data_IF_120528351846
#
_entry.id   IF_120528351846
#
_cell.length_a   1.000
_cell.length_b   1.000
_cell.length_c   1.000
_cell.angle_alpha   90.00
_cell.angle_beta   90.00
_cell.angle_gamma   90.00
#
_symmetry.space_group_name_H-M   'P 1'
#
loop_
_entity.id
_entity.type
_entity.pdbx_description
1 polymer ?
#
# COMPACT_ATOMS: atom_id res chain seq x y z
N UNK A 1 53.95 45.62 -54.77
CA UNK A 1 55.30 46.53 -54.03
C UNK A 1 55.43 46.05 -52.98
N UNK A 2 56.93 45.39 -52.92
CA UNK A 2 57.97 45.68 -52.08
C UNK A 2 57.75 45.60 -50.61
N UNK A 3 59.00 45.01 -50.10
CA UNK A 3 59.90 44.34 -49.91
C UNK A 3 61.05 43.99 -48.61
N UNK A 4 61.08 42.66 -48.37
CA UNK A 4 62.09 42.42 -47.76
C UNK A 4 62.96 43.06 -46.81
N UNK A 5 63.22 42.06 -45.36
CA UNK A 5 64.27 42.03 -45.39
C UNK A 5 64.28 41.00 -44.06
N UNK A 6 65.59 39.74 -44.34
CA UNK A 6 66.03 39.41 -43.04
C UNK A 6 66.94 39.62 -42.69
N UNK A 7 67.07 39.39 -41.23
CA UNK A 7 68.67 39.18 -40.59
C UNK A 7 69.06 38.58 -39.63
N UNK A 8 69.43 37.79 -39.77
CA UNK A 8 70.07 36.33 -38.89
C UNK A 8 70.70 37.05 -37.60
N UNK A 9 70.60 35.70 -36.67
CA UNK A 9 71.99 35.43 -35.52
C UNK A 9 71.64 35.85 -34.52
N UNK A 10 72.13 35.32 -33.46
CA UNK A 10 73.10 34.28 -32.82
C UNK A 10 72.33 33.58 -31.29
N UNK A 11 73.36 32.59 -31.56
CA UNK A 11 73.41 31.16 -30.64
C UNK A 11 73.75 31.81 -29.24
N UNK A 12 73.64 31.02 -27.94
CA UNK A 12 73.90 29.93 -27.75
C UNK A 12 73.52 29.98 -26.02
N UNK A 13 73.37 28.45 -25.91
CA UNK A 13 73.92 28.01 -24.58
C UNK A 13 72.50 28.42 -23.39
N UNK A 14 72.17 27.21 -22.73
CA UNK A 14 71.63 26.92 -21.31
C UNK A 14 70.80 25.99 -21.25
N UNK A 15 70.99 24.42 -21.80
CA UNK A 15 70.06 23.02 -21.28
C UNK A 15 70.11 23.32 -19.96
N UNK A 16 69.29 23.06 -19.34
CA UNK A 16 69.02 21.86 -18.24
C UNK A 16 67.26 22.01 -18.04
N UNK A 17 66.81 20.32 -17.84
CA UNK A 17 66.00 19.98 -17.30
C UNK A 17 64.48 20.47 -17.42
N UNK A 18 63.83 19.87 -18.40
CA UNK A 18 62.24 20.44 -18.48
C UNK A 18 61.44 19.19 -18.59
N UNK A 19 61.82 18.18 -18.04
CA UNK A 19 61.36 16.53 -18.77
C UNK A 19 60.34 15.68 -17.74
N UNK A 20 60.98 16.20 -16.46
CA UNK A 20 60.13 15.86 -15.42
C UNK A 20 59.27 16.28 -14.51
N UNK A 21 58.38 17.42 -14.88
CA UNK A 21 57.01 18.05 -14.52
C UNK A 21 56.10 17.68 -15.10
N UNK A 22 56.01 17.02 -16.65
CA UNK A 22 55.19 16.76 -17.24
C UNK A 22 54.38 15.56 -17.32
N UNK A 23 55.22 14.38 -16.84
CA UNK A 23 55.13 13.36 -16.67
C UNK A 23 54.48 13.10 -15.21
N UNK A 24 54.72 13.51 -14.37
CA UNK A 24 53.60 13.82 -12.36
C UNK A 24 52.24 14.44 -13.12
N UNK A 25 51.96 15.40 -13.74
CA UNK A 25 50.53 15.71 -14.11
C UNK A 25 50.04 14.77 -14.71
N UNK A 26 50.50 14.27 -15.57
CA UNK A 26 49.67 13.00 -16.30
C UNK A 26 49.32 12.05 -15.21
N UNK A 27 49.92 11.45 -14.39
CA UNK A 27 49.85 10.27 -13.65
C UNK A 27 48.45 10.48 -12.66
N UNK A 28 48.62 11.79 -12.54
CA UNK A 28 47.56 12.64 -10.96
C UNK A 28 46.43 12.60 -11.51
N UNK A 29 46.01 12.70 -13.07
CA UNK A 29 44.49 12.87 -13.44
C UNK A 29 44.04 11.45 -14.29
N UNK A 30 44.63 10.29 -14.09
CA UNK A 30 44.34 8.85 -14.34
C UNK A 30 43.73 8.47 -13.11
N UNK A 31 44.27 8.78 -12.18
CA UNK A 31 43.67 8.47 -10.61
C UNK A 31 42.26 9.04 -10.32
N UNK A 32 41.55 9.51 -10.92
CA UNK A 32 40.58 9.89 -10.40
C UNK A 32 38.65 9.75 -11.28
N UNK A 33 39.03 8.58 -11.91
CA UNK A 33 37.61 7.93 -12.23
C UNK A 33 37.79 6.38 -12.29
N UNK A 34 37.37 5.95 -11.12
CA UNK A 34 36.90 4.69 -10.60
C UNK A 34 35.38 5.24 -10.34
N UNK A 35 35.04 5.77 -11.01
CA UNK A 35 33.15 5.44 -11.27
C UNK A 35 33.24 4.19 -10.30
N UNK A 36 32.90 4.61 -8.95
CA UNK A 36 31.85 3.13 -8.66
C UNK A 36 30.52 2.95 -9.87
N UNK A 37 30.77 1.92 -10.89
CA UNK A 37 29.44 1.30 -10.82
C UNK A 37 28.71 0.94 -9.86
N UNK A 38 28.09 0.89 -9.23
CA UNK A 38 27.54 0.39 -8.17
C UNK A 38 26.86 -0.72 -9.35
N UNK A 39 27.25 -1.95 -9.32
CA UNK A 39 26.83 -2.74 -10.26
C UNK A 39 25.18 -3.38 -9.93
N UNK A 40 24.45 -2.73 -10.54
CA UNK A 40 22.31 -2.81 -10.09
C UNK A 40 22.73 -4.49 -10.03
N UNK A 41 22.25 -4.57 -8.74
CA UNK A 41 22.04 -5.98 -8.18
C UNK A 41 20.37 -6.35 -8.81
N UNK A 42 21.06 -7.25 -9.92
CA UNK A 42 19.74 -7.42 -10.28
C UNK A 42 19.23 -8.89 -9.69
N UNK A 43 18.13 -8.72 -8.73
CA UNK A 43 17.30 -9.56 -7.86
C UNK A 43 16.52 -10.76 -9.42
N UNK A 44 16.12 -10.19 -10.28
CA UNK A 44 15.10 -10.61 -11.21
C UNK A 44 14.11 -10.66 -10.86
N UNK A 45 12.94 -11.41 -11.47
CA UNK A 45 11.44 -11.04 -11.60
C UNK A 45 10.79 -10.91 -10.42
N UNK A 46 9.55 -10.29 -10.19
CA UNK A 46 8.59 -11.04 -9.05
C UNK A 46 7.58 -10.47 -9.27
N UNK A 47 6.49 -11.12 -9.56
CA UNK A 47 5.24 -10.92 -9.59
C UNK A 47 4.49 -10.74 -8.29
N UNK A 48 3.24 -9.91 -8.39
CA UNK A 48 2.92 -9.23 -7.56
C UNK A 48 1.22 -8.83 -8.31
N UNK A 49 0.90 -9.64 -7.02
CA UNK A 49 -0.92 -9.22 -7.40
C UNK A 49 -1.69 -8.01 -6.48
N UNK A 50 -2.70 -7.61 -6.74
CA UNK A 50 -3.26 -6.55 -5.71
C UNK A 50 -4.84 -7.06 -5.95
N UNK A 51 -5.64 -7.27 -4.94
CA UNK A 51 -7.13 -7.57 -4.72
C UNK A 51 -7.85 -6.65 -4.91
N UNK A 52 -7.93 -5.39 -4.54
CA UNK A 52 -8.75 -4.33 -4.99
C UNK A 52 -7.90 -3.06 -5.78
N UNK A 53 -8.38 -2.17 -6.43
CA UNK A 53 -7.76 -0.86 -7.05
C UNK A 53 -8.48 0.28 -5.72
N UNK A 54 -7.91 0.54 -5.12
CA UNK A 54 -8.16 1.99 -4.46
C UNK A 54 -7.64 2.74 -4.35
N UNK A 55 -7.65 3.94 -3.85
CA UNK A 55 -6.31 5.24 -3.85
C UNK A 55 -5.58 4.57 -2.80
N UNK A 56 -5.58 3.55 -1.59
CA UNK A 56 -4.68 2.81 -0.59
C UNK A 56 -4.02 2.42 -1.44
N UNK A 57 -4.07 1.67 -2.65
CA UNK A 57 -3.26 0.80 -3.83
C UNK A 57 -2.17 1.67 -4.35
N UNK A 58 -2.58 3.31 -4.15
CA UNK A 58 -1.70 3.99 -5.14
C UNK A 58 0.09 3.62 -4.89
N UNK A 59 0.72 3.65 -3.68
CA UNK A 59 1.81 3.39 -3.23
C UNK A 59 2.02 2.20 -3.88
N UNK A 60 1.74 1.10 -3.97
CA UNK A 60 2.32 -0.06 -5.38
C UNK A 60 2.55 0.62 -7.28
N UNK A 61 1.48 1.55 -7.34
CA UNK A 61 1.51 1.89 -8.44
C UNK A 61 2.42 3.34 -8.88
N UNK A 62 2.63 3.87 -7.66
CA UNK A 62 3.74 5.00 -7.60
C UNK A 62 5.05 4.28 -7.54
N UNK A 63 5.30 3.25 -6.77
CA UNK A 63 6.57 2.64 -6.80
C UNK A 63 6.86 1.82 -8.54
N UNK A 64 6.00 1.74 -9.19
CA UNK A 64 5.96 1.08 -10.75
C UNK A 64 6.13 2.22 -11.56
N UNK A 65 5.22 3.42 -11.60
CA UNK A 65 5.70 4.69 -12.33
C UNK A 65 7.11 4.83 -11.84
N UNK A 66 7.67 5.16 -10.92
CA UNK A 66 8.47 5.97 -10.83
C UNK A 66 9.53 5.26 -10.95
N UNK A 67 9.58 3.31 -11.26
CA UNK A 67 10.83 2.62 -11.46
C UNK A 67 11.36 2.00 -10.18
N UNK A 68 10.34 2.43 -8.83
CA UNK A 68 11.33 2.15 -7.76
C UNK A 68 11.44 0.62 -7.43
N UNK A 69 11.06 -0.69 -8.18
CA UNK A 69 10.88 -2.01 -8.25
C UNK A 69 12.63 -1.92 -8.55
N UNK A 70 12.25 -1.32 -9.95
CA UNK A 70 14.15 -1.14 -10.58
C UNK A 70 15.10 -0.74 -10.06
N UNK A 71 15.04 0.41 -9.05
CA UNK A 71 15.82 1.30 -8.71
C UNK A 71 16.51 0.16 -6.98
N UNK A 72 15.80 -0.92 -6.66
CA UNK A 72 16.14 -2.15 -5.90
C UNK A 72 16.48 -3.27 -6.50
N UNK A 73 16.71 -3.33 -8.10
CA UNK A 73 16.74 -4.69 -8.59
C UNK A 73 16.05 -5.58 -8.79
N UNK A 74 14.37 -5.11 -8.91
CA UNK A 74 13.30 -6.17 -9.35
C UNK A 74 12.82 -5.89 -10.29
N UNK A 75 12.42 -6.87 -11.18
CA UNK A 75 11.44 -6.51 -12.34
C UNK A 75 10.14 -6.88 -12.26
N UNK A 76 9.68 -5.89 -12.07
CA UNK A 76 7.85 -6.34 -10.90
C UNK A 76 6.73 -6.72 -12.23
N UNK A 77 6.28 -7.56 -12.54
CA UNK A 77 4.81 -7.77 -12.65
C UNK A 77 4.16 -7.42 -11.68
N UNK A 78 3.20 -6.29 -12.36
CA UNK A 78 1.85 -5.91 -11.23
C UNK A 78 0.69 -6.37 -11.43
N UNK A 79 -0.08 -6.98 -11.06
CA UNK A 79 -1.45 -7.39 -11.75
C UNK A 79 -2.34 -7.19 -10.74
N UNK A 80 -3.79 -6.98 -11.23
CA UNK A 80 -5.02 -6.79 -10.44
C UNK A 80 -5.70 -8.12 -10.74
N UNK A 81 -6.14 -8.55 -9.65
CA UNK A 81 -7.00 -9.42 -9.64
C UNK A 81 -7.69 -9.39 -8.13
N UNK A 82 -9.30 -9.06 -8.74
CA UNK A 82 -10.22 -9.09 -8.06
C UNK A 82 -10.47 -9.97 -7.16
N UNK A 83 -11.08 -9.45 -5.92
CA UNK A 83 -11.56 -10.08 -4.73
C UNK A 83 -9.58 -10.90 -3.92
N UNK A 84 -10.05 -10.99 -2.60
CA UNK A 84 -8.93 -11.61 -1.48
C UNK A 84 -8.89 -13.52 -1.54
N UNK A 85 -9.86 -13.39 -1.85
CA UNK A 85 -9.90 -14.72 -1.97
C UNK A 85 -9.45 -15.33 -3.16
N UNK A 86 -9.89 -14.85 -4.61
CA UNK A 86 -9.46 -15.41 -6.02
C UNK A 86 -7.97 -15.00 -5.61
N UNK A 87 -7.49 -13.65 -5.21
CA UNK A 87 -5.86 -13.48 -5.54
C UNK A 87 -5.10 -14.10 -4.19
N UNK A 88 -5.88 -14.95 -3.37
CA UNK A 88 -4.82 -16.02 -2.12
C UNK A 88 -4.60 -17.25 -3.01
N UNK A 89 -5.83 -17.13 -4.03
CA UNK A 89 -5.56 -18.96 -4.45
C UNK A 89 -4.38 -18.54 -5.63
N UNK A 90 -3.97 -17.32 -6.12
CA UNK A 90 -3.05 -17.85 -7.19
C UNK A 90 -1.30 -17.52 -6.32
N UNK A 91 -1.68 -16.97 -5.14
CA UNK A 91 -0.86 -17.15 -4.24
C UNK A 91 -0.05 -18.90 -4.18
N UNK A 92 -1.36 -19.33 -3.61
CA UNK A 92 -1.30 -20.81 -2.80
C UNK A 92 -0.82 -21.43 -4.54
N UNK A 93 -1.54 -20.87 -5.19
CA UNK A 93 -0.84 -21.90 -6.49
C UNK A 93 0.24 -21.82 -7.08
N UNK A 94 1.04 -20.40 -6.64
CA UNK A 94 2.48 -20.13 -7.12
C UNK A 94 2.39 -19.61 -8.36
N UNK A 95 1.52 -18.74 -8.97
CA UNK A 95 1.51 -17.86 -9.81
C UNK A 95 1.97 -16.49 -9.94
N UNK A 96 1.55 -16.49 -8.47
CA UNK A 96 1.97 -15.12 -8.30
C UNK A 96 2.81 -15.35 -6.74
N UNK A 97 3.89 -14.46 -6.58
CA UNK A 97 4.95 -14.49 -5.85
C UNK A 97 4.80 -13.46 -4.13
N UNK A 98 4.08 -12.46 -4.78
CA UNK A 98 3.36 -11.68 -3.49
C UNK A 98 1.91 -11.39 -3.76
N UNK A 99 1.34 -11.20 -2.63
CA UNK A 99 0.02 -10.27 -2.88
C UNK A 99 -0.09 -9.16 -1.76
N UNK A 100 -1.19 -8.11 -2.22
CA UNK A 100 -2.03 -7.43 -1.70
C UNK A 100 -3.26 -7.68 -1.16
N UNK A 101 -4.02 -8.19 -0.04
CA UNK A 101 -5.07 -8.65 0.20
C UNK A 101 -5.59 -8.08 1.87
N UNK A 102 -6.45 -8.26 2.11
CA UNK A 102 -7.33 -8.46 3.29
C UNK A 102 -6.30 -9.18 4.11
N UNK A 103 -5.95 -8.85 5.71
CA UNK A 103 -5.23 -9.61 6.18
C UNK A 103 -6.33 -10.61 6.73
N UNK A 104 -7.42 -10.63 7.02
CA UNK A 104 -8.54 -11.47 7.62
C UNK A 104 -8.43 -12.78 6.49
N UNK A 105 -8.19 -12.57 4.88
CA UNK A 105 -8.44 -13.81 3.80
C UNK A 105 -6.92 -14.71 4.02
N UNK A 106 -5.92 -13.64 4.59
CA UNK A 106 -4.63 -14.15 4.86
C UNK A 106 -4.56 -15.09 6.03
N UNK A 107 -5.49 -14.76 7.09
CA UNK A 107 -5.16 -15.20 8.29
C UNK A 107 -5.83 -16.92 8.20
N UNK A 108 -7.08 -16.58 7.33
CA UNK A 108 -8.41 -17.83 7.00
C UNK A 108 -7.82 -18.87 6.46
N UNK A 109 -7.19 -18.55 5.00
CA UNK A 109 -6.13 -19.26 4.35
C UNK A 109 -5.05 -19.96 5.23
N UNK A 110 -4.31 -19.22 6.09
CA UNK A 110 -3.40 -19.86 7.12
C UNK A 110 -4.18 -20.76 8.12
N UNK A 111 -5.04 -20.63 8.84
CA UNK A 111 -5.59 -21.34 9.97
C UNK A 111 -6.58 -22.75 8.90
N UNK A 112 -6.54 -22.24 7.54
CA UNK A 112 -6.31 -23.96 6.54
C UNK A 112 -5.83 -24.57 6.30
N UNK A 113 -4.71 -23.98 6.75
CA UNK A 113 -3.19 -24.83 6.36
C UNK A 113 -2.42 -24.16 5.10
N UNK A 114 -2.82 -22.88 4.30
CA UNK A 114 -2.52 -22.35 3.30
C UNK A 114 -0.92 -21.82 4.10
N UNK A 115 0.32 -22.28 3.62
CA UNK A 115 1.47 -21.77 4.13
C UNK A 115 2.35 -20.74 3.74
N UNK A 116 0.87 -19.48 4.06
CA UNK A 116 1.03 -18.00 3.84
C UNK A 116 1.14 -17.35 5.12
N UNK A 117 1.72 -15.76 4.75
CA UNK A 117 1.91 -15.26 6.22
C UNK A 117 2.04 -13.74 5.64
N UNK A 118 1.55 -12.88 6.40
CA UNK A 118 1.70 -11.39 6.44
C UNK A 118 3.46 -10.85 6.90
N UNK A 119 3.47 -9.90 5.71
CA UNK A 119 5.22 -8.96 5.66
C UNK A 119 5.00 -8.00 6.25
N UNK A 120 4.24 -7.32 5.79
CA UNK A 120 3.65 -5.98 6.27
C UNK A 120 2.24 -5.49 5.54
N UNK A 121 1.75 -3.89 6.15
CA UNK A 121 0.53 -3.53 5.90
C UNK A 121 0.78 -2.35 5.27
N UNK A 122 -0.23 -1.23 4.76
CA UNK A 122 -0.64 -0.40 4.06
C UNK A 122 -1.54 0.35 5.18
N UNK A 123 -1.81 -0.20 6.00
CA UNK A 123 -2.70 -0.01 7.30
C UNK A 123 -3.67 -0.60 7.62
N UNK A 124 -5.36 -0.09 7.95
CA UNK A 124 -6.41 -0.98 8.60
C UNK A 124 -7.53 0.39 7.25
N UNK A 125 -8.38 -0.26 7.42
CA UNK A 125 -9.41 0.14 6.99
C UNK A 125 -10.15 1.76 7.83
N UNK A 126 -11.11 2.21 7.40
CA UNK A 126 -11.49 3.75 7.76
C UNK A 126 -13.21 3.86 7.16
N UNK A 127 -13.27 2.70 8.08
CA UNK A 127 -14.73 2.93 8.22
C UNK A 127 -15.63 3.31 8.65
N UNK A 128 -16.27 4.01 7.99
CA UNK A 128 -17.74 5.21 8.83
C UNK A 128 -19.02 4.41 8.01
N UNK A 129 -19.81 4.48 9.10
CA UNK A 129 -21.16 3.78 9.01
C UNK A 129 -21.70 4.89 8.16
N UNK A 130 -22.51 4.77 7.36
CA UNK A 130 -23.41 5.79 5.95
C UNK A 130 -24.39 5.51 6.08
N UNK A 131 -25.63 6.06 6.50
CA UNK A 131 -27.23 6.29 6.11
C UNK A 131 -27.72 7.20 5.21
N UNK A 132 -28.43 7.15 5.09
CA UNK A 132 -29.63 7.89 4.31
C UNK A 132 -30.10 8.76 5.59
N UNK A 133 -29.95 10.42 4.56
CA UNK A 133 -29.92 11.65 5.24
C UNK A 133 -31.08 11.50 6.35
N UNK A 134 -32.50 10.97 5.77
CA UNK A 134 -33.32 10.90 7.03
C UNK A 134 -33.35 10.20 8.02
N UNK A 135 -32.05 9.44 8.28
CA UNK A 135 -31.60 9.14 9.65
C UNK A 135 -30.47 9.69 10.08
N UNK A 136 -30.84 10.51 11.05
CA UNK A 136 -30.00 11.18 11.70
C UNK A 136 -29.24 11.00 12.90
N UNK A 137 -29.64 9.46 13.01
CA UNK A 137 -28.54 8.90 14.91
C UNK A 137 -29.31 7.23 14.59
N UNK A 138 -28.18 6.91 15.92
CA UNK A 138 -27.93 5.93 15.17
C UNK A 138 -29.26 4.64 15.93
N UNK A 139 -30.68 5.59 17.01
CA UNK A 139 -31.40 5.09 16.87
C UNK A 139 -32.62 5.02 16.13
N UNK A 140 -32.27 5.95 15.02
CA UNK A 140 -33.67 5.70 13.86
C UNK A 140 -32.52 4.18 13.23
N UNK A 141 -31.88 3.78 13.21
CA UNK A 141 -31.53 2.92 12.66
C UNK A 141 -32.32 1.12 13.27
N UNK A 142 -33.28 1.33 14.80
CA UNK A 142 -33.49 0.14 14.58
C UNK A 142 -35.23 0.16 14.21
N UNK A 143 -34.91 -1.41 13.55
CA UNK A 143 -35.78 -2.20 12.67
C UNK A 143 -35.49 -1.69 11.43
N UNK A 144 -34.53 -1.16 11.09
CA UNK A 144 -33.22 -1.26 9.65
C UNK A 144 -32.59 -2.08 9.22
N UNK A 145 -32.43 -1.72 7.74
CA UNK A 145 -31.05 -3.04 7.46
C UNK A 145 -30.24 -2.83 7.16
N UNK A 146 -29.26 -2.76 7.19
CA UNK A 146 -27.79 -2.59 6.83
C UNK A 146 -27.08 -3.22 5.60
N UNK A 147 -26.96 -3.06 4.79
CA UNK A 147 -25.96 -3.39 3.66
C UNK A 147 -24.77 -3.78 3.64
N UNK A 148 -24.45 -4.97 3.71
CA UNK A 148 -23.33 -5.66 3.20
C UNK A 148 -22.79 -6.31 2.24
N UNK A 149 -21.17 -6.63 2.37
CA UNK A 149 -20.78 -7.00 1.28
C UNK A 149 -20.90 -8.32 0.51
N UNK A 150 -21.13 -9.12 2.08
CA UNK A 150 -21.32 -10.80 2.20
C UNK A 150 -20.68 -11.05 3.94
N UNK A 151 -21.35 -12.44 4.30
CA UNK A 151 -21.14 -12.70 5.46
C UNK A 151 -19.79 -12.89 6.05
N UNK A 152 -18.62 -13.12 5.04
CA UNK A 152 -17.30 -13.10 5.13
C UNK A 152 -16.30 -11.86 4.81
N UNK A 153 -17.51 -10.86 4.62
CA UNK A 153 -16.69 -9.73 4.35
C UNK A 153 -16.24 -8.60 5.52
N UNK A 154 -14.93 -7.88 4.84
CA UNK A 154 -14.34 -7.29 6.42
C UNK A 154 -15.44 -5.93 6.74
N UNK A 155 -16.34 -5.70 5.99
CA UNK A 155 -17.46 -4.49 6.23
C UNK A 155 -18.35 -5.58 7.29
N UNK A 156 -18.99 -6.75 7.36
CA UNK A 156 -19.59 -7.42 8.11
C UNK A 156 -19.19 -8.00 9.63
N UNK A 157 -17.74 -7.95 9.37
CA UNK A 157 -16.92 -8.16 10.79
C UNK A 157 -17.22 -6.96 11.79
N UNK A 158 -16.73 -5.52 10.59
CA UNK A 158 -17.05 -4.40 11.37
C UNK A 158 -17.85 -4.01 12.25
N UNK A 159 -19.13 -3.97 11.18
CA UNK A 159 -20.48 -4.03 11.72
C UNK A 159 -20.73 -4.88 12.95
N UNK A 160 -20.38 -6.07 12.66
CA UNK A 160 -20.91 -7.27 13.93
C UNK A 160 -19.85 -6.54 15.44
N UNK A 161 -18.92 -5.77 15.04
CA UNK A 161 -18.38 -5.42 16.35
C UNK A 161 -18.42 -4.16 16.55
N UNK A 162 -18.78 -3.44 15.83
CA UNK A 162 -18.70 -2.01 16.06
C UNK A 162 -20.80 -1.51 16.72
N UNK A 163 -21.43 -2.65 16.27
CA UNK A 163 -22.98 -2.24 16.60
C UNK A 163 -23.56 -2.31 18.20
N UNK A 164 -22.34 -3.40 18.94
CA UNK A 164 -22.90 -3.61 20.19
C UNK A 164 -22.09 -2.44 21.24
N UNK A 165 -21.08 -2.44 20.61
CA UNK A 165 -20.71 -0.45 21.53
C UNK A 165 -21.49 0.17 21.24
N UNK A 166 -21.98 0.63 20.36
CA UNK A 166 -23.17 1.45 19.86
C UNK A 166 -24.59 1.07 19.88
N UNK A 167 -25.01 0.07 21.21
CA UNK A 167 -26.06 -0.22 21.82
C UNK A 167 -27.52 -0.50 20.63
N UNK A 168 -26.48 -1.39 19.51
CA UNK A 168 -27.67 -1.79 18.18
C UNK A 168 -26.96 -3.22 18.74
N UNK A 169 -28.40 -3.87 18.66
CA UNK A 169 -27.60 -5.61 18.65
C UNK A 169 -28.35 -6.08 17.25
N UNK A 170 -26.86 -6.76 16.53
CA UNK A 170 -27.44 -7.30 15.17
C UNK A 170 -28.19 -8.31 15.44
N UNK A 171 -29.34 -8.70 14.11
CA UNK A 171 -30.62 -9.38 14.31
C UNK A 171 -31.98 -9.53 15.32
N UNK A 172 -31.45 -8.59 16.03
CA UNK A 172 -32.63 -7.90 16.90
C UNK A 172 -32.86 -6.23 16.94
N UNK A 173 -32.25 -5.50 16.63
CA UNK A 173 -32.37 -4.34 16.62
C UNK A 173 -31.93 -4.03 15.12
N UNK A 174 -30.95 -4.73 14.40
CA UNK A 174 -30.77 -3.89 12.95
C UNK A 174 -30.45 -5.22 11.80
N UNK A 175 -31.28 -5.82 11.01
CA UNK A 175 -30.87 -6.70 10.13
C UNK A 175 -30.27 -6.61 9.11
N UNK A 176 -28.87 -7.43 8.69
CA UNK A 176 -28.29 -7.82 7.16
C UNK A 176 -29.31 -8.01 6.27
N UNK A 177 -28.39 -7.16 5.01
CA UNK A 177 -28.96 -7.46 3.53
C UNK A 177 -27.33 -7.89 2.67
N UNK A 178 -27.04 -8.88 2.29
CA UNK A 178 -26.23 -9.65 1.31
C UNK A 178 -26.48 -8.87 0.12
N UNK A 179 -25.45 -7.69 -0.45
CA UNK A 179 -26.01 -6.92 -1.42
C UNK A 179 -24.73 -7.68 -2.53
N UNK A 180 -24.35 -8.71 -2.31
CA UNK A 180 -22.61 -9.06 -3.52
C UNK A 180 -22.04 -8.42 -4.00
N UNK A 181 -22.27 -6.30 -3.14
CA UNK A 181 -21.15 -5.16 -3.77
C UNK A 181 -20.45 -5.18 -3.00
N UNK A 182 -19.17 -5.56 -3.53
CA UNK A 182 -17.95 -5.53 -2.55
C UNK A 182 -17.65 -3.21 -2.66
N UNK A 183 -18.33 -2.83 -3.62
CA UNK A 183 -17.76 -1.63 -3.77
C UNK A 183 -18.78 -0.27 -2.68
N UNK A 184 -18.24 0.32 -1.72
CA UNK A 184 -18.96 0.96 -0.69
C UNK A 184 -19.47 2.55 -1.29
N UNK A 185 -19.00 2.75 -2.64
CA UNK A 185 -19.48 3.69 -3.76
C UNK A 185 -20.72 3.03 -4.03
N UNK A 186 -21.15 2.03 -4.97
CA UNK A 186 -22.24 1.35 -5.27
C UNK A 186 -23.50 1.03 -4.13
N UNK A 187 -22.51 0.36 -2.83
CA UNK A 187 -23.47 0.28 -1.89
C UNK A 187 -24.40 1.50 -1.29
N UNK A 188 -23.63 2.69 -1.55
CA UNK A 188 -24.18 4.16 -0.95
C UNK A 188 -25.35 4.09 -2.38
N UNK A 189 -25.54 3.99 -3.38
CA UNK A 189 -26.15 4.24 -4.20
C UNK A 189 -27.95 3.42 -3.87
N UNK A 190 -27.82 2.04 -2.92
CA UNK A 190 -29.05 1.51 -2.58
C UNK A 190 -29.60 1.93 -1.11
N UNK A 191 -28.68 2.56 -0.62
CA UNK A 191 -28.79 3.81 0.65
C UNK A 191 -29.35 4.86 0.04
N UNK A 192 -28.90 6.00 -0.83
CA UNK A 192 -29.82 7.08 -1.57
C UNK A 192 -31.38 6.39 -2.37
N UNK A 193 -31.41 5.31 -3.10
CA UNK A 193 -32.31 4.75 -2.81
C UNK A 193 -33.17 4.06 -2.33
N UNK A 194 -32.84 4.39 -0.74
CA UNK A 194 -33.64 3.57 0.10
C UNK A 194 -34.01 2.27 0.29
N UNK A 195 -33.18 1.58 -0.83
CA UNK A 195 -33.26 0.00 -0.88
C UNK A 195 -32.89 -0.82 0.51
N UNK A 196 -31.55 -0.09 0.93
CA UNK A 196 -30.81 -0.48 2.11
C UNK A 196 -30.86 1.13 2.83
N UNK A 197 -30.90 0.75 4.36
CA UNK A 197 -31.41 2.29 4.89
C UNK A 197 -29.32 2.74 5.59
N UNK A 198 -28.61 1.61 5.88
CA UNK A 198 -27.04 2.14 6.17
C UNK A 198 -26.40 1.18 5.08
N UNK A 199 -24.90 1.39 5.38
CA UNK A 199 -24.01 0.62 4.54
C UNK A 199 -22.60 1.02 5.15
N UNK A 200 -21.36 0.42 5.73
CA UNK A 200 -20.12 1.04 5.90
C UNK A 200 -19.29 1.42 4.84
N UNK A 201 -18.94 2.79 4.47
CA UNK A 201 -18.24 3.42 3.63
C UNK A 201 -16.83 3.75 4.23
N UNK A 202 -15.64 4.46 3.47
CA UNK A 202 -14.48 5.43 3.94
C UNK A 202 -15.30 6.89 3.49
N UNK A 203 -13.94 7.24 4.39
CA UNK A 203 -14.11 8.54 4.13
C UNK A 203 -14.30 9.60 2.59
N UNK A 204 -13.55 8.18 1.80
CA UNK A 204 -13.41 9.48 0.36
C UNK A 204 -14.82 8.65 -0.39
N UNK A 205 -15.16 7.51 0.21
CA UNK A 205 -17.18 7.58 -0.05
C UNK A 205 -17.72 8.81 0.53
N UNK A 206 -17.42 9.73 1.03
CA UNK A 206 -18.47 10.30 1.99
C UNK A 206 -18.08 11.81 1.16
N UNK A 207 -16.62 12.17 0.59
CA UNK A 207 -16.42 13.44 0.08
C UNK A 207 -16.99 12.93 -1.63
N UNK A 208 -16.98 11.55 -2.07
CA UNK A 208 -17.07 11.76 -3.52
C UNK A 208 -19.09 11.98 -3.68
N UNK A 209 -19.86 11.42 -2.81
CA UNK A 209 -20.67 11.56 -2.63
C UNK A 209 -21.07 13.85 -2.15
N UNK A 210 -20.40 14.13 -1.57
CA UNK A 210 -20.53 15.26 -1.57
C UNK A 210 -20.32 16.29 -2.25
N UNK A 211 -19.52 15.93 -2.97
CA UNK A 211 -18.51 16.76 -4.05
C UNK A 211 -19.89 16.77 -5.26
N UNK A 212 -20.63 15.54 -5.15
CA UNK A 212 -21.77 15.56 -6.30
C UNK A 212 -23.35 16.29 -5.71
N UNK A 213 -23.23 16.65 -4.46
CA UNK A 213 -23.89 17.86 -4.01
C UNK A 213 -24.96 16.64 -3.12
N UNK A 214 -24.63 15.58 -2.99
CA UNK A 214 -25.15 14.35 -2.37
C UNK A 214 -24.96 14.30 -0.72
N UNK A 215 -25.64 14.49 0.46
CA UNK A 215 -25.67 14.35 1.59
C UNK A 215 -25.73 12.79 1.69
N UNK A 216 -25.00 12.68 3.30
CA UNK A 216 -25.19 11.17 3.95
C UNK A 216 -25.19 11.23 5.71
N UNK A 217 -25.66 10.68 6.31
CA UNK A 217 -25.77 10.81 7.49
C UNK A 217 -24.40 10.09 7.52
N UNK A 218 -23.11 10.28 8.15
CA UNK A 218 -22.16 9.60 8.89
C UNK A 218 -22.66 9.37 10.33
N UNK A 219 -22.83 8.23 11.12
CA UNK A 219 -23.82 7.90 11.97
C UNK A 219 -22.24 7.56 12.94
N UNK A 220 -21.48 6.59 12.88
CA UNK A 220 -20.37 6.28 13.79
C UNK A 220 -18.76 5.61 13.03
N UNK A 221 -17.80 6.20 13.29
CA UNK A 221 -16.73 5.87 12.33
C UNK A 221 -15.83 4.56 13.85
N UNK A 222 -15.69 3.84 12.90
CA UNK A 222 -15.12 1.68 13.25
C UNK A 222 -14.01 2.30 14.53
N UNK A 223 -12.84 3.25 13.76
CA UNK A 223 -11.76 3.75 14.55
C UNK A 223 -11.82 4.32 15.75
N UNK A 224 -12.88 5.51 15.81
CA UNK A 224 -13.42 6.15 16.98
C UNK A 224 -13.82 4.90 18.15
N UNK A 225 -14.32 4.00 17.34
CA UNK A 225 -15.17 3.19 17.99
C UNK A 225 -13.81 1.60 19.01
N UNK A 226 -12.89 1.92 18.38
CA UNK A 226 -12.16 0.82 18.61
C UNK A 226 -12.31 -0.25 17.83
N UNK A 227 -12.73 -0.51 16.09
CA UNK A 227 -12.47 -1.22 15.36
C UNK A 227 -12.12 -1.04 14.24
N UNK A 228 -10.89 -1.94 14.29
CA UNK A 228 -9.59 -2.08 13.67
C UNK A 228 -9.81 -3.37 12.81
N UNK A 229 -10.04 -2.86 11.02
CA UNK A 229 -10.07 -4.30 10.08
C UNK A 229 -8.40 -3.94 9.28
N UNK A 230 -8.33 -5.07 9.42
CA UNK A 230 -6.68 -5.81 8.14
C UNK A 230 -7.06 -4.80 7.10
N UNK A 231 -7.06 -4.05 6.63
CA UNK A 231 -6.40 -3.16 4.91
C UNK A 231 -5.40 -2.96 4.73
N UNK A 232 -5.16 -3.88 3.44
CA UNK A 232 -3.92 -3.59 2.62
C UNK A 232 -2.56 -4.24 3.09
N UNK A 233 -2.60 -5.45 3.48
CA UNK A 233 -1.60 -6.55 3.91
C UNK A 233 -0.66 -7.05 2.86
N UNK A 234 0.95 -7.22 2.90
CA UNK A 234 1.28 -7.76 2.11
C UNK A 234 1.58 -9.15 2.80
N UNK A 235 1.32 -10.40 1.85
CA UNK A 235 1.26 -11.60 1.71
C UNK A 235 2.16 -12.41 1.33
N UNK A 236 2.99 -13.11 1.76
CA UNK A 236 3.65 -14.09 0.59
C UNK A 236 3.51 -15.87 1.61
N UNK A 237 4.39 -17.15 0.32
CA UNK A 237 4.27 -17.87 1.01
C UNK A 237 5.64 -18.09 2.19
N UNK A 238 5.77 -18.85 3.12
CA UNK A 238 6.40 -19.22 4.06
C UNK A 238 7.94 -19.34 3.55
N UNK A 239 7.83 -20.59 2.44
CA UNK A 239 8.73 -20.53 1.61
C UNK A 239 9.49 -19.85 1.03
N UNK A 240 8.92 -19.10 0.21
CA UNK A 240 9.12 -17.70 -0.78
C UNK A 240 10.30 -16.53 -0.12
N UNK A 241 9.37 -16.58 1.21
CA UNK A 241 10.25 -15.71 1.88
C UNK A 241 11.30 -16.31 2.83
N UNK A 242 11.56 -17.50 2.97
CA UNK A 242 12.84 -18.41 3.35
C UNK A 242 13.90 -18.32 2.04
N UNK A 243 13.33 -18.77 1.09
CA UNK A 243 14.26 -18.79 -0.54
C UNK A 243 14.74 -17.62 -0.75
N UNK A 244 14.22 -16.56 -0.85
CA UNK A 244 14.27 -15.65 -1.48
C UNK A 244 13.98 -13.80 -0.51
N UNK A 245 14.60 -13.90 0.39
CA UNK A 245 14.58 -12.31 1.15
C UNK A 245 15.17 -11.49 0.64
N UNK A 246 16.10 -11.46 0.13
CA UNK A 246 16.55 -10.36 -0.68
C UNK A 246 16.12 -10.06 -1.47
N UNK A 247 14.73 -10.51 -2.53
CA UNK A 247 13.69 -9.96 -3.49
C UNK A 247 12.49 -9.26 -2.39
N UNK A 248 12.20 -10.15 -1.12
CA UNK A 248 11.73 -9.20 -0.46
C UNK A 248 11.85 -8.14 -0.31
N UNK A 249 12.84 -8.14 0.76
CA UNK A 249 13.75 -7.01 1.47
C UNK A 249 13.76 -5.58 0.01
N UNK A 250 13.84 -5.93 -0.95
CA UNK A 250 14.10 -4.70 -1.82
C UNK A 250 12.84 -4.58 -2.66
N UNK A 251 11.33 -5.50 -2.09
CA UNK A 251 10.00 -5.17 -2.91
C UNK A 251 9.54 -4.49 -1.21
N UNK A 252 9.86 -4.49 -0.45
CA UNK A 252 9.44 -3.98 1.16
C UNK A 252 10.01 -2.72 0.68
N UNK A 253 11.64 -2.04 0.37
CA UNK A 253 12.02 -1.31 0.50
C UNK A 253 11.26 -0.22 -0.84
N UNK A 254 11.12 -0.71 -1.83
CA UNK A 254 9.95 0.15 -3.41
C UNK A 254 8.51 0.72 -2.92
N UNK A 255 8.07 -0.57 -2.05
CA UNK A 255 7.03 -0.39 -1.37
C UNK A 255 6.72 0.73 -0.13
N UNK A 256 7.91 0.75 0.90
CA UNK A 256 7.98 2.03 1.59
C UNK A 256 8.09 3.31 0.85
N UNK A 257 8.81 3.28 0.15
CA UNK A 257 9.89 4.48 -0.80
C UNK A 257 8.36 4.79 -1.66
N UNK A 258 7.43 4.26 -1.94
CA UNK A 258 5.96 4.50 -2.84
C UNK A 258 5.23 4.92 -2.04
N UNK A 259 4.87 4.91 -0.67
CA UNK A 259 4.42 5.20 0.75
C UNK A 259 4.56 6.67 0.70
N UNK A 260 6.46 7.07 0.55
CA UNK A 260 6.82 7.92 1.06
C UNK A 260 6.72 9.18 0.02
N UNK A 261 6.61 8.88 -0.92
CA UNK A 261 6.25 9.36 -2.25
C UNK A 261 4.91 9.89 -2.06
N UNK A 262 4.47 9.17 -2.08
CA UNK A 262 2.76 9.07 -1.64
C UNK A 262 2.47 10.28 -1.22
N UNK A 263 2.90 10.43 0.32
CA UNK A 263 2.72 11.33 1.65
C UNK A 263 3.45 12.74 1.13
N UNK A 264 4.43 13.03 0.34
CA UNK A 264 5.01 13.86 0.17
C UNK A 264 4.81 14.51 -0.96
N UNK A 265 4.10 13.94 -2.27
CA UNK A 265 4.49 14.75 -3.49
C UNK A 265 2.28 14.21 -3.94
N UNK A 266 1.64 15.32 -3.56
CA UNK A 266 0.32 14.52 -4.05
C UNK A 266 0.11 14.56 -5.41
N UNK A 267 0.97 15.36 -6.26
CA UNK A 267 0.69 15.70 -7.59
C UNK A 267 1.18 14.12 -8.23
N UNK A 268 2.28 13.16 -7.45
CA UNK A 268 2.39 12.14 -8.16
C UNK A 268 1.49 11.14 -7.46
N UNK A 269 0.49 11.07 -6.44
CA UNK A 269 -0.49 10.46 -5.49
C UNK A 269 -1.49 10.89 -7.00
N UNK A 270 -1.73 11.68 -7.39
CA UNK A 270 -2.91 12.43 -7.91
C UNK A 270 -2.88 11.53 -9.68
N UNK A 271 -1.67 11.43 -10.23
CA UNK A 271 -1.14 10.96 -11.26
C UNK A 271 -1.66 9.50 -11.93
N UNK A 272 -1.42 8.91 -10.58
CA UNK A 272 -1.45 7.32 -10.35
C UNK A 272 -3.19 7.32 -10.37
N UNK A 273 -3.62 7.77 -9.39
CA UNK A 273 -5.08 7.99 -9.56
C UNK A 273 -5.71 8.39 -10.66
N UNK A 274 -5.07 9.28 -11.22
CA UNK A 274 -5.77 9.60 -12.79
C UNK A 274 -5.83 8.23 -13.69
N UNK A 275 -4.41 7.85 -13.79
CA UNK A 275 -4.28 6.71 -14.76
C UNK A 275 -4.78 5.13 -14.14
N UNK A 276 -4.86 4.63 -12.63
CA UNK A 276 -5.41 3.18 -12.27
C UNK A 276 -6.87 3.86 -12.17
N UNK A 277 -7.59 4.52 -11.60
CA UNK A 277 -8.49 5.02 -11.03
C UNK A 277 -9.52 6.04 -11.98
N UNK A 278 -8.70 6.66 -12.67
CA UNK A 278 -9.95 7.72 -13.72
C UNK A 278 -10.33 8.50 -13.07
N UNK A 279 -10.04 8.96 -12.14
CA UNK A 279 -10.12 10.12 -11.26
C UNK A 279 -9.17 11.51 -11.33
N UNK A 280 -9.77 12.26 -12.48
CA UNK A 280 -9.67 13.68 -12.55
C UNK A 280 -9.85 14.73 -11.93
N UNK A 281 -10.96 14.50 -11.33
CA UNK A 281 -11.42 15.74 -10.10
C UNK A 281 -10.60 15.97 -9.18
N UNK A 282 -9.53 17.02 -8.92
CA UNK A 282 -8.68 17.08 -8.20
C UNK A 282 -9.10 17.83 -6.48
N UNK A 283 -10.48 18.33 -6.16
CA UNK A 283 -11.29 18.12 -5.18
C UNK A 283 -11.56 16.89 -4.40
N UNK A 284 -11.82 16.11 -5.13
CA UNK A 284 -11.61 14.41 -5.01
C UNK A 284 -9.50 13.59 -4.50
N UNK A 285 -8.64 13.98 -5.63
CA UNK A 285 -7.85 13.69 -5.32
C UNK A 285 -6.90 14.47 -3.89
N UNK A 286 -7.39 15.70 -3.57
CA UNK A 286 -6.94 16.10 -2.26
C UNK A 286 -7.73 15.44 -1.32
N UNK A 287 -8.28 14.66 -1.17
CA UNK A 287 -9.33 14.65 -0.08
C UNK A 287 -8.81 12.96 0.00
N UNK A 288 -9.02 12.57 -0.98
CA UNK A 288 -7.81 10.90 -1.00
C UNK A 288 -6.35 10.93 -0.47
N UNK A 289 -5.62 11.82 -1.44
CA UNK A 289 -4.27 12.37 -0.76
C UNK A 289 -4.23 12.28 1.00
N UNK A 290 -5.11 12.84 1.32
CA UNK A 290 -5.70 13.50 3.37
C UNK A 290 -6.11 11.63 3.78
N UNK A 291 -7.27 11.47 2.88
CA UNK A 291 -7.33 9.89 4.11
C UNK A 291 -6.49 8.70 3.77
N UNK A 292 -5.92 8.61 2.62
CA UNK A 292 -5.17 7.36 2.36
C UNK A 292 -3.17 7.91 2.53
N UNK A 293 -2.95 8.79 0.94
CA UNK A 293 -1.40 8.69 1.43
C UNK A 293 -0.63 9.20 2.73
N UNK A 294 -1.98 10.37 3.21
CA UNK A 294 -1.35 10.55 4.69
C UNK A 294 -1.49 9.77 5.34
N UNK A 295 -2.02 8.92 5.70
CA UNK A 295 -2.65 7.63 6.90
C UNK A 295 -1.71 6.26 6.40
N UNK A 296 -0.99 6.37 5.57
CA UNK A 296 -0.17 5.44 5.29
C UNK A 296 0.96 5.39 6.54
N UNK A 297 1.19 3.83 7.10
CA UNK A 297 2.05 4.00 8.31
C UNK A 297 3.86 4.52 7.79
N UNK A 298 4.41 4.87 9.10
CA UNK A 298 5.67 5.55 8.43
C UNK A 298 6.58 4.47 8.57
N UNK A 299 6.06 3.39 9.51
CA UNK A 299 6.71 1.58 9.13
C UNK A 299 5.61 0.56 9.33
N UNK A 300 5.61 0.04 8.22
CA UNK A 300 4.29 -0.73 7.61
C UNK A 300 4.11 -2.11 8.24
N UNK A 301 4.70 -1.83 9.68
CA UNK A 301 4.15 -3.37 10.48
C UNK A 301 2.83 -3.61 10.84
N UNK A 302 2.54 -5.01 11.20
CA UNK A 302 0.72 -5.26 10.36
C UNK A 302 0.07 -4.51 12.30
N UNK A 303 -0.07 -4.38 12.45
CA UNK A 303 -0.94 -3.94 13.50
C UNK A 303 -1.55 -5.20 14.45
N UNK A 304 -1.12 -5.02 15.67
CA UNK A 304 -1.14 -6.40 16.59
C UNK A 304 -2.71 -6.46 16.58
N UNK A 305 -3.48 -5.35 17.11
CA UNK A 305 -4.83 -5.02 17.85
C UNK A 305 -5.53 -5.59 15.95
N UNK A 306 -5.44 -5.17 15.31
CA UNK A 306 -6.16 -5.60 13.78
C UNK A 306 -6.06 -6.98 13.68
N UNK A 307 -4.80 -7.81 14.04
CA UNK A 307 -4.64 -9.07 13.62
C UNK A 307 -5.42 -10.16 14.96
N UNK A 308 -5.44 -9.42 15.84
CA UNK A 308 -6.39 -10.38 17.06
C UNK A 308 -7.74 -9.99 16.82
N UNK A 309 -8.26 -8.68 16.50
CA UNK A 309 -10.03 -8.61 16.02
C UNK A 309 -10.13 -9.59 15.20
N UNK A 310 -8.73 -9.87 13.41
CA UNK A 310 -9.41 -10.41 12.81
C UNK A 310 -9.65 -12.16 13.02
N UNK A 311 -8.35 -12.43 14.12
CA UNK A 311 -8.48 -13.66 14.76
C UNK A 311 -9.73 -14.30 15.42
N UNK A 312 -10.56 -13.34 16.25
CA UNK A 312 -11.58 -13.30 17.12
C UNK A 312 -12.87 -13.36 16.14
N UNK A 313 -12.83 -12.51 14.88
CA UNK A 313 -13.68 -12.38 13.90
C UNK A 313 -13.80 -13.84 13.39
N UNK A 314 -13.03 -14.07 13.22
CA UNK A 314 -12.90 -15.61 11.96
C UNK A 314 -13.32 -16.86 12.85
N UNK A 315 -12.32 -16.58 14.38
CA UNK A 315 -12.58 -17.69 14.83
C UNK A 315 -14.42 -18.00 15.53
N UNK A 316 -15.09 -16.67 15.79
CA UNK A 316 -16.32 -16.82 16.05
C UNK A 316 -17.14 -17.77 14.94
N UNK A 317 -16.86 -16.77 13.56
CA UNK A 317 -17.35 -17.51 12.15
C UNK A 317 -17.09 -19.35 12.00
N UNK A 318 -16.15 -19.27 12.54
CA UNK A 318 -15.63 -20.78 11.99
C UNK A 318 -14.29 -21.58 13.18
N UNK A 319 -15.41 -21.91 14.31
CA UNK A 319 -14.79 -22.14 15.57
C UNK A 319 -13.43 -23.50 15.35
N UNK A 320 -13.86 -24.32 14.40
CA UNK A 320 -13.02 -25.08 13.93
C UNK A 320 -11.74 -25.07 13.55
N UNK A 321 -11.15 -24.24 13.18
CA UNK A 321 -10.13 -23.13 12.71
C UNK A 321 -8.98 -23.31 13.88
N UNK A 322 -9.62 -22.84 15.15
CA UNK A 322 -9.11 -23.07 16.36
C UNK A 322 -7.41 -21.88 16.52
N UNK A 323 -7.55 -20.69 15.95
CA UNK A 323 -6.31 -19.40 15.60
C UNK A 323 -5.68 -18.95 16.26
N UNK A 324 -5.96 -19.25 17.72
CA UNK A 324 -5.66 -18.52 18.88
C UNK A 324 -4.19 -18.17 19.32
N UNK A 325 -3.48 -19.27 18.97
CA UNK A 325 -1.69 -20.10 19.49
C UNK A 325 -1.59 -19.77 18.02
N UNK A 326 -1.93 -19.39 17.04
CA UNK A 326 -0.76 -19.34 15.56
C UNK A 326 -0.19 -17.84 14.79
N UNK A 327 0.61 -18.34 14.70
CA UNK A 327 1.68 -16.96 14.29
C UNK A 327 1.33 -16.69 12.27
N UNK A 328 0.77 -15.95 12.58
CA UNK A 328 0.13 -15.31 10.69
C UNK A 328 1.19 -13.88 10.56
N UNK A 329 1.91 -13.57 11.17
CA UNK A 329 2.55 -12.26 10.36
C UNK A 329 4.04 -13.04 11.04
N UNK A 330 4.93 -12.32 10.17
CA UNK A 330 6.65 -12.38 9.86
C UNK A 330 7.67 -11.18 9.53
N UNK A 331 7.82 -10.39 10.50
CA UNK A 331 8.35 -8.88 10.45
C UNK A 331 9.70 -9.01 10.61
N UNK A 332 10.42 -9.94 10.48
CA UNK A 332 12.13 -9.85 9.95
C UNK A 332 12.71 -9.12 9.32
N UNK A 333 12.15 -9.36 8.20
CA UNK A 333 12.88 -8.26 6.84
C UNK A 333 12.36 -6.56 7.18
N UNK A 334 11.24 -6.30 7.78
CA UNK A 334 10.90 -4.78 8.23
C UNK A 334 11.70 -4.77 9.50
N UNK A 335 12.24 -5.61 10.22
CA UNK A 335 13.33 -5.38 11.39
C UNK A 335 14.53 -4.90 10.80
N UNK A 336 14.98 -5.87 10.16
CA UNK A 336 16.34 -5.97 9.30
C UNK A 336 16.26 -4.27 8.34
N UNK A 337 15.31 -3.90 7.63
CA UNK A 337 15.23 -2.71 6.98
C UNK A 337 14.99 -1.70 8.08
N UNK A 338 14.95 -1.27 9.59
CA UNK A 338 14.98 -0.49 10.16
C UNK A 338 16.05 -0.36 10.99
N UNK A 339 16.89 -1.63 11.07
CA UNK A 339 17.96 -1.84 11.66
C UNK A 339 19.22 -1.08 11.15
N UNK A 340 19.03 -1.34 9.70
CA UNK A 340 20.04 -0.45 8.21
C UNK A 340 19.53 0.76 8.34
N UNK A 341 19.02 1.75 8.95
CA UNK A 341 18.00 2.76 8.96
C UNK A 341 17.63 3.68 7.72
N UNK A 342 16.81 2.32 7.05
CA UNK A 342 16.30 2.92 5.74
C UNK A 342 15.05 3.70 5.96
N UNK A 343 14.22 3.90 6.89
CA UNK A 343 13.27 4.59 7.68
C UNK A 343 13.44 5.80 7.83
N UNK A 344 14.64 6.35 8.73
CA UNK A 344 15.71 7.80 8.45
C UNK A 344 16.05 7.89 7.50
N UNK A 345 16.33 7.32 6.49
CA UNK A 345 17.24 7.35 5.68
C UNK A 345 15.89 7.97 4.09
N UNK A 346 15.13 7.13 4.23
CA UNK A 346 14.02 7.95 3.08
C UNK A 346 13.25 8.89 3.49
N UNK A 347 13.19 9.10 5.16
CA UNK A 347 12.64 10.63 5.19
C UNK A 347 13.56 11.99 4.94
N UNK A 348 14.76 11.91 4.74
CA UNK A 348 15.33 13.39 4.42
C UNK A 348 15.52 13.69 2.97
#
# INVERSE_FOLDING_TARGET
MTSFVNVWDRASNGGKNMIPRILLLSLFLLACTTVAHSEEVKLGRLNIAYASATPRTAYLWIAKENRLFEKYGLNVNLVSIRGSATTMQTLVGGDIDVIYVTGAAAITAAGRGAPVVIIATSGHNDYKMLAHPSIASLQQLKGKTIGISNPAGSDYFALRRMLPKLGLIPGKDVSFLTTGIQSSIEKVLLVLEGRIHATLGSSDTVALYELKGQKLSVLADAVENGVYVTSGDIVAKRQFLKENPAKLKAFLKAMIEGMWMAKRNQAVFGAVLRKYLKIEDMRLVDVMHKNNALDYPSKPYPSEESIKQAIEDINAANPELKLNDREFTDTALLKEIEKEGFFTTIQR
#
